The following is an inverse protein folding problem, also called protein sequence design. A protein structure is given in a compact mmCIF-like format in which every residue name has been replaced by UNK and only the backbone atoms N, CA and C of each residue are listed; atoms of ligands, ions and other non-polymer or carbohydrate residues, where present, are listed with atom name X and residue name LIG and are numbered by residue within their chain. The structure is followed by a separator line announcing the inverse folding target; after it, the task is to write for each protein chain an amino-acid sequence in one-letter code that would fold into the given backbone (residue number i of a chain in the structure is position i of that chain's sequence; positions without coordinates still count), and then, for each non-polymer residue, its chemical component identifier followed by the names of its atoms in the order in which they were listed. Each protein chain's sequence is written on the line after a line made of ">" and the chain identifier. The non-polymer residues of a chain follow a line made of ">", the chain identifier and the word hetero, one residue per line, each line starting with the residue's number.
data_IF_207771560473
#
_entry.id   IF_207771560473
#
_cell.length_a   1.000
_cell.length_b   1.000
_cell.length_c   1.000
_cell.angle_alpha   90.00
_cell.angle_beta   90.00
_cell.angle_gamma   90.00
#
_symmetry.space_group_name_H-M   'P 1'
#
loop_
_entity.id
_entity.type
_entity.pdbx_description
1 polymer ?
#
# COMPACT_ATOMS: atom_id res chain seq x y z
N UNK A 1 -0.12 -8.11 8.54
CA UNK A 1 -1.65 -7.27 8.37
C UNK A 1 -1.81 -7.25 7.33
N UNK A 2 -3.02 -7.32 6.99
CA UNK A 2 -3.32 -7.42 5.81
C UNK A 2 -4.40 -6.41 4.91
N UNK A 3 -4.03 -5.78 4.14
CA UNK A 3 -5.06 -4.72 3.70
C UNK A 3 -5.73 -4.73 2.40
N UNK A 4 -6.86 -4.25 1.57
CA UNK A 4 -7.25 -3.92 1.01
C UNK A 4 -6.39 -2.49 -0.17
N UNK A 5 -5.85 -3.17 -1.20
CA UNK A 5 -5.23 -2.19 -2.07
C UNK A 5 -6.06 -1.63 -3.67
N UNK A 6 -6.70 -0.53 -3.78
CA UNK A 6 -8.18 -0.51 -4.87
C UNK A 6 -6.95 -0.07 -5.71
N UNK A 7 -7.62 -0.72 -7.26
CA UNK A 7 -6.81 -0.58 -8.27
C UNK A 7 -6.40 0.92 -8.75
N UNK A 8 -7.75 1.61 -8.26
CA UNK A 8 -7.47 3.16 -8.15
C UNK A 8 -5.67 3.56 -7.88
N UNK A 9 -5.01 2.65 -6.83
CA UNK A 9 -3.50 2.67 -6.98
C UNK A 9 -2.19 2.08 -7.67
N UNK A 10 -2.52 2.37 -8.64
CA UNK A 10 -1.37 2.32 -9.76
C UNK A 10 0.15 1.74 -9.71
N UNK A 11 0.72 2.83 -9.34
CA UNK A 11 1.83 2.79 -9.13
C UNK A 11 2.82 2.18 -7.66
N UNK A 12 1.69 1.99 -6.86
CA UNK A 12 3.07 1.09 -5.42
C UNK A 12 3.89 0.52 -5.58
N UNK A 13 4.62 0.95 -5.02
CA UNK A 13 5.93 0.10 -4.82
C UNK A 13 5.91 -0.25 -3.40
N UNK A 14 6.98 -1.18 -3.17
CA UNK A 14 7.61 -1.56 -1.72
C UNK A 14 8.38 -0.38 -1.23
N UNK A 15 8.18 0.19 -0.30
CA UNK A 15 8.62 0.82 0.58
C UNK A 15 8.16 2.21 0.58
N UNK A 16 6.94 2.30 -0.03
CA UNK A 16 6.19 3.69 0.06
C UNK A 16 5.23 3.75 1.06
N UNK A 17 4.87 4.71 1.97
CA UNK A 17 4.27 5.06 2.83
C UNK A 17 2.89 4.85 2.41
N UNK A 18 2.03 4.18 3.43
CA UNK A 18 0.98 4.39 2.54
C UNK A 18 -0.44 4.77 4.24
N UNK A 19 -1.14 5.80 3.85
CA UNK A 19 -1.74 5.92 5.18
C UNK A 19 -3.50 5.01 4.88
N UNK A 20 -3.83 4.07 6.21
CA UNK A 20 -5.06 3.11 6.54
C UNK A 20 -5.59 3.47 6.91
N UNK A 21 -7.05 3.52 6.29
CA UNK A 21 -8.28 3.59 7.13
C UNK A 21 -8.85 2.44 7.93
N UNK A 22 -9.36 2.57 8.82
CA UNK A 22 -10.63 1.15 9.44
C UNK A 22 -11.81 1.40 8.42
N UNK A 23 -12.68 0.00 8.37
CA UNK A 23 -13.11 -0.21 7.42
C UNK A 23 -14.06 -1.27 7.93
N UNK A 24 -15.10 -1.52 7.76
CA UNK A 24 -15.92 -2.97 8.11
C UNK A 24 -15.05 -4.33 7.64
N UNK A 25 -15.44 -5.52 8.12
CA UNK A 25 -14.58 -6.47 7.45
C UNK A 25 -14.98 -6.71 6.18
N UNK A 26 -13.81 -6.48 4.99
CA UNK A 26 -13.91 -7.52 4.37
C UNK A 26 -13.70 -8.46 3.98
N UNK A 27 -12.50 -9.13 4.36
CA UNK A 27 -12.63 -10.56 4.75
C UNK A 27 -12.34 -10.77 6.16
N UNK A 28 -11.58 -12.26 5.77
CA UNK A 28 -11.17 -12.79 7.43
C UNK A 28 -9.93 -11.79 7.73
N UNK A 29 -9.26 -11.21 7.07
CA UNK A 29 -7.95 -11.01 7.65
C UNK A 29 -7.67 -9.23 7.62
N UNK A 30 -8.73 -8.78 6.40
CA UNK A 30 -8.76 -7.81 5.86
C UNK A 30 -9.86 -6.93 6.30
N UNK A 31 -9.13 -5.77 7.56
CA UNK A 31 -9.83 -5.04 8.29
C UNK A 31 -9.70 -3.17 7.95
N UNK A 32 -8.87 -3.26 6.79
CA UNK A 32 -8.61 -1.96 6.63
C UNK A 32 -8.15 -1.71 5.01
N UNK A 33 -8.53 -0.24 4.55
CA UNK A 33 -8.47 0.05 3.37
C UNK A 33 -7.48 1.00 3.17
N UNK A 34 -6.59 0.89 2.35
CA UNK A 34 -5.40 2.13 1.60
C UNK A 34 -6.55 3.58 1.21
N UNK A 35 -6.04 4.35 2.25
CA UNK A 35 -6.90 5.60 1.81
C UNK A 35 -5.85 6.85 0.61
N UNK A 36 -4.57 6.74 1.24
CA UNK A 36 -3.65 7.56 0.27
C UNK A 36 -2.32 6.44 0.22
N UNK A 37 -1.83 6.92 -0.90
CA UNK A 37 -0.16 6.34 -0.90
C UNK A 37 1.07 7.62 -1.04
N UNK A 38 1.72 7.74 -0.29
CA UNK A 38 2.63 8.68 -0.10
C UNK A 38 3.85 8.03 -0.73
N UNK A 39 4.68 8.82 -1.57
CA UNK A 39 5.86 8.18 -2.70
C UNK A 39 7.20 8.66 -1.11
N UNK A 40 7.87 7.52 -1.42
CA UNK A 40 8.81 7.41 -0.47
C UNK A 40 9.74 8.65 -1.00
N UNK A 41 10.22 9.87 -0.79
CA UNK A 41 11.19 10.56 -1.59
C UNK A 41 12.71 9.83 -1.04
N UNK A 42 13.15 9.67 -1.88
CA UNK A 42 14.49 8.41 -1.24
C UNK A 42 14.61 7.18 -1.04
N UNK A 43 13.84 6.32 -1.91
CA UNK A 43 14.02 4.46 -1.92
C UNK A 43 15.16 4.88 -3.10
N UNK A 44 16.27 4.76 -2.31
CA UNK A 44 17.79 4.32 -3.05
C UNK A 44 17.10 3.03 -3.94
N UNK A 45 17.65 3.34 -5.34
CA UNK A 45 16.71 2.64 -6.68
C UNK A 45 17.82 1.18 -6.03
N UNK A 46 17.17 0.13 -5.53
CA UNK A 46 17.35 -1.03 -5.07
C UNK A 46 17.50 -1.62 -6.43
N UNK A 47 19.05 -2.26 -6.93
CA UNK A 47 18.97 -2.91 -8.00
C UNK A 47 18.13 -4.35 -8.06
N UNK A 48 16.56 -3.46 -9.34
CA UNK A 48 15.94 -4.62 -9.61
C UNK A 48 16.72 -5.43 -10.51
N UNK A 49 16.81 -6.67 -9.78
CA UNK A 49 17.41 -7.90 -11.20
C UNK A 49 16.66 -7.86 -11.99
N UNK A 50 16.49 -7.43 -13.15
CA UNK A 50 14.90 -8.15 -14.17
C UNK A 50 14.08 -7.24 -13.69
#
# INVERSE_FOLDING_TARGET
>A
MSMHLSPCFRDVQISDIVTVGECPPLSTTVRFNVLKVTKATGTKKKFQKF
#
